data_IF_590463609527
#
_entry.id   IF_590463609527
#
_cell.length_a   1.000
_cell.length_b   1.000
_cell.length_c   1.000
_cell.angle_alpha   90.00
_cell.angle_beta   90.00
_cell.angle_gamma   90.00
#
_symmetry.space_group_name_H-M   'P 1'
#
loop_
_entity.id
_entity.type
_entity.pdbx_description
1 polymer ?
#
# COMPACT_ATOMS: atom_id res chain seq x y z
N UNK A 1 27.83 11.78 -3.87
CA UNK A 1 26.75 12.86 -2.89
C UNK A 1 25.69 11.89 -2.54
N UNK A 2 25.54 12.45 -0.54
CA UNK A 2 24.52 11.58 0.21
C UNK A 2 23.14 11.95 -0.46
N UNK A 3 21.93 10.84 -0.61
CA UNK A 3 20.55 11.35 -0.62
C UNK A 3 20.34 11.56 0.59
N UNK A 4 19.67 12.71 1.27
CA UNK A 4 18.88 12.50 2.69
C UNK A 4 17.92 12.21 2.21
N UNK A 5 17.63 10.65 2.28
CA UNK A 5 15.92 10.08 3.04
C UNK A 5 14.93 10.86 2.73
N UNK A 6 14.72 11.86 3.95
CA UNK A 6 13.69 12.65 4.21
C UNK A 6 13.63 13.54 3.28
N UNK A 7 14.26 13.82 2.32
CA UNK A 7 14.04 14.98 0.76
C UNK A 7 13.43 14.05 -0.02
N UNK A 8 13.76 12.73 0.33
CA UNK A 8 13.68 11.91 -0.97
C UNK A 8 12.28 11.72 -1.78
N UNK A 9 10.95 11.89 -0.78
CA UNK A 9 9.87 12.09 -0.96
C UNK A 9 9.29 13.34 -1.29
N UNK A 10 9.63 14.79 -1.31
CA UNK A 10 9.92 16.07 -1.30
C UNK A 10 10.10 16.06 -2.94
N UNK A 11 10.18 15.71 -3.51
CA UNK A 11 10.63 15.19 -5.33
C UNK A 11 9.77 14.62 -6.20
N UNK A 12 10.36 15.09 -7.23
CA UNK A 12 8.88 13.87 -8.14
C UNK A 12 9.69 12.64 -8.08
N UNK A 13 9.31 11.49 -8.44
CA UNK A 13 9.95 10.21 -8.83
C UNK A 13 10.19 10.03 -10.20
N UNK A 14 11.39 9.74 -10.49
CA UNK A 14 12.21 9.76 -11.53
C UNK A 14 11.46 8.70 -12.52
N UNK A 15 11.57 8.42 -13.94
CA UNK A 15 11.03 7.98 -14.77
C UNK A 15 11.24 5.99 -14.41
N UNK A 16 12.31 5.75 -13.93
CA UNK A 16 12.87 4.98 -13.88
C UNK A 16 12.12 4.12 -11.98
N UNK A 17 11.70 4.69 -11.20
CA UNK A 17 10.53 4.85 -10.25
C UNK A 17 9.28 4.56 -10.52
N UNK A 18 8.87 5.40 -11.49
CA UNK A 18 7.76 5.69 -11.85
C UNK A 18 7.42 3.80 -12.59
N UNK A 19 8.33 3.36 -13.06
CA UNK A 19 8.51 2.50 -13.80
C UNK A 19 8.42 1.21 -13.07
N UNK A 20 9.48 1.13 -12.02
CA UNK A 20 9.50 0.23 -10.83
C UNK A 20 8.04 0.06 -9.90
N UNK A 21 7.43 1.24 -9.96
CA UNK A 21 6.09 1.80 -9.07
C UNK A 21 4.81 0.23 -9.83
N UNK A 22 4.91 0.70 -11.13
CA UNK A 22 3.97 0.24 -12.27
C UNK A 22 4.24 -1.57 -11.67
N UNK A 23 5.62 -1.61 -12.37
CA UNK A 23 5.79 -3.29 -12.06
C UNK A 23 5.41 -3.65 -10.26
N UNK A 24 5.79 -3.28 -9.75
CA UNK A 24 5.21 -3.56 -8.32
C UNK A 24 3.59 -3.56 -8.03
N UNK A 25 2.99 -2.49 -8.55
CA UNK A 25 1.46 -3.10 -8.96
C UNK A 25 0.91 -3.81 -9.57
N UNK A 26 1.54 -3.95 -10.52
CA UNK A 26 0.97 -5.51 -10.88
C UNK A 26 1.44 -6.71 -9.93
N UNK A 27 2.68 -6.32 -9.81
CA UNK A 27 2.90 -7.51 -9.02
C UNK A 27 1.87 -7.68 -7.33
N UNK A 28 2.03 -6.75 -7.17
CA UNK A 28 0.72 -6.84 -5.71
C UNK A 28 -0.85 -7.45 -6.03
N UNK A 29 -0.99 -6.49 -6.91
CA UNK A 29 -2.74 -7.02 -7.42
C UNK A 29 -2.40 -8.40 -7.60
N UNK A 30 -1.68 -9.36 -8.02
CA UNK A 30 -1.17 -10.66 -8.72
C UNK A 30 -1.47 -11.87 -6.99
N UNK A 31 -0.51 -11.32 -6.65
CA UNK A 31 0.36 -12.14 -5.21
C UNK A 31 -1.18 -11.50 -4.54
N UNK A 32 -1.69 -10.68 -4.10
CA UNK A 32 -3.43 -10.59 -3.27
C UNK A 32 -4.03 -11.29 -4.25
N UNK A 33 -4.22 -11.62 -5.04
CA UNK A 33 -5.16 -12.03 -6.18
C UNK A 33 -5.19 -13.30 -5.63
N UNK A 34 -4.06 -14.20 -5.59
CA UNK A 34 -3.97 -15.57 -5.19
C UNK A 34 -3.94 -16.24 -4.15
N UNK A 35 -3.49 -15.30 -2.93
CA UNK A 35 -3.43 -15.47 -1.50
C UNK A 35 -5.37 -15.22 -1.13
N UNK A 36 -5.90 -14.18 -1.57
CA UNK A 36 -7.25 -13.40 -0.89
C UNK A 36 -8.42 -14.93 -1.67
N UNK A 37 -8.12 -15.44 -2.67
CA UNK A 37 -9.02 -16.06 -3.09
C UNK A 37 -8.82 -17.88 -2.85
N UNK A 38 -7.62 -17.54 -1.97
CA UNK A 38 -7.32 -18.67 -1.13
C UNK A 38 -8.47 -19.50 0.16
N UNK A 39 -9.05 -20.72 -0.41
CA UNK A 39 -10.47 -20.93 0.31
C UNK A 39 -9.64 -21.94 1.71
N UNK A 40 -8.24 -22.33 1.83
CA UNK A 40 -8.29 -22.91 3.19
C UNK A 40 -8.54 -22.51 4.34
N UNK A 41 -9.39 -22.84 5.25
CA UNK A 41 -10.08 -22.68 6.39
C UNK A 41 -9.20 -22.04 7.72
N UNK A 42 -7.60 -22.78 7.36
CA UNK A 42 -6.84 -21.74 8.32
C UNK A 42 -6.40 -20.42 8.27
N UNK A 43 -6.36 -20.52 6.71
CA UNK A 43 -5.93 -18.84 6.57
C UNK A 43 -6.97 -17.82 6.88
N UNK A 44 -6.69 -17.41 8.08
CA UNK A 44 -7.57 -16.04 8.33
C UNK A 44 -7.27 -14.89 8.56
N UNK A 45 -6.18 -14.61 8.23
CA UNK A 45 -5.54 -13.06 8.28
C UNK A 45 -4.51 -13.00 7.09
N UNK A 46 -4.34 -11.80 6.52
CA UNK A 46 -3.06 -11.34 5.44
C UNK A 46 -2.49 -10.07 5.73
N UNK A 47 -1.55 -9.80 6.42
CA UNK A 47 -0.79 -8.83 6.64
C UNK A 47 0.10 -8.16 5.92
N UNK A 48 0.49 -7.23 5.34
CA UNK A 48 0.96 -6.16 4.17
C UNK A 48 2.01 -5.90 5.08
N UNK A 49 3.10 -5.68 4.84
CA UNK A 49 4.31 -4.59 5.87
C UNK A 49 4.83 -4.04 4.94
N UNK A 50 4.86 -2.69 5.05
CA UNK A 50 5.66 -1.57 4.57
C UNK A 50 6.71 -0.55 5.11
N UNK A 51 7.62 -1.30 5.17
CA UNK A 51 8.63 -0.65 6.28
C UNK A 51 9.63 0.68 5.86
N UNK A 52 8.92 1.19 4.68
CA UNK A 52 9.91 2.63 4.15
C UNK A 52 8.76 3.05 3.43
N UNK A 53 7.52 2.95 4.33
CA UNK A 53 5.85 3.59 3.10
C UNK A 53 6.46 5.11 2.70
N UNK A 54 6.90 6.10 3.31
CA UNK A 54 7.48 7.19 2.83
C UNK A 54 6.08 8.41 3.44
N UNK A 55 6.01 9.21 2.26
CA UNK A 55 4.86 10.12 2.66
C UNK A 55 3.59 9.43 1.88
N UNK A 56 3.26 8.75 1.05
CA UNK A 56 2.52 8.28 0.13
C UNK A 56 2.47 8.48 -1.30
N UNK A 57 2.85 9.69 -1.45
CA UNK A 57 3.48 10.10 -2.88
C UNK A 57 4.57 11.48 -2.98
N UNK A 58 4.99 11.17 -4.01
CA UNK A 58 5.81 12.65 -4.77
C UNK A 58 5.49 13.40 -4.62
N UNK A 59 5.99 14.89 -5.21
CA UNK A 59 5.57 15.77 -5.25
C UNK A 59 4.82 16.03 -6.39
N UNK A 60 4.45 15.67 -6.98
CA UNK A 60 3.74 15.83 -8.42
C UNK A 60 2.47 14.61 -8.03
N UNK A 61 2.16 14.34 -6.92
CA UNK A 61 0.98 13.37 -6.61
C UNK A 61 1.30 11.70 -7.30
N UNK A 62 1.94 11.54 -8.00
CA UNK A 62 2.34 10.44 -8.28
C UNK A 62 2.28 8.85 -6.77
N UNK A 63 1.66 8.30 -6.94
CA UNK A 63 1.22 7.14 -5.97
C UNK A 63 2.29 6.72 -5.63
N UNK A 64 3.35 6.82 -4.28
CA UNK A 64 3.80 5.20 -3.61
C UNK A 64 3.24 4.27 -3.08
N UNK A 65 4.51 3.20 -2.82
CA UNK A 65 3.93 1.75 -2.41
C UNK A 65 2.99 1.70 -1.48
N UNK A 66 2.50 2.40 -0.17
CA UNK A 66 1.83 2.10 0.51
C UNK A 66 0.45 2.45 -0.22
N UNK A 67 -0.21 3.48 -0.94
CA UNK A 67 -1.57 4.22 -1.46
C UNK A 67 -1.34 3.09 -3.01
N UNK A 68 -0.48 2.52 -3.55
CA UNK A 68 -0.63 1.60 -4.54
C UNK A 68 -0.97 0.35 -4.16
N UNK A 69 -0.58 0.03 -2.83
CA UNK A 69 -1.21 -1.38 -2.25
C UNK A 69 -2.57 -1.44 -1.35
N UNK A 70 -2.64 -0.11 -0.82
CA UNK A 70 -4.44 -0.22 -0.38
C UNK A 70 -5.12 0.43 -1.82
N UNK A 71 -4.59 0.52 -2.39
CA UNK A 71 -5.43 0.80 -3.92
C UNK A 71 -5.90 -0.59 -4.35
N UNK A 72 -4.67 -1.39 -4.21
CA UNK A 72 -4.89 -2.82 -5.26
C UNK A 72 -6.19 -3.40 -4.32
N UNK A 73 -5.52 -3.68 -2.87
CA UNK A 73 -6.71 -4.07 -2.04
C UNK A 73 -7.90 -3.89 -2.08
N UNK A 74 -8.51 -2.46 -2.34
CA UNK A 74 -9.56 -2.09 -1.91
C UNK A 74 -10.07 -2.30 -3.47
N UNK A 75 -9.63 -2.52 -4.92
CA UNK A 75 -9.98 -2.60 -5.70
C UNK A 75 -10.68 -4.21 -5.80
N UNK A 76 -9.69 -5.00 -5.64
CA UNK A 76 -10.12 -6.22 -5.07
C UNK A 76 -11.34 -6.59 -4.22
N UNK A 77 -11.04 -5.50 -3.30
CA UNK A 77 -12.63 -6.06 -2.12
C UNK A 77 -14.04 -6.07 -3.38
N UNK A 78 -13.80 -4.47 -3.88
CA UNK A 78 -14.75 -4.05 -4.64
C UNK A 78 -15.24 -5.07 -6.01
N UNK A 79 -14.25 -5.66 -6.86
CA UNK A 79 -14.82 -6.07 -7.99
C UNK A 79 -14.35 -7.74 -8.34
N UNK A 80 -13.70 -8.36 -6.79
CA UNK A 80 -12.98 -9.33 -7.22
C UNK A 80 -13.92 -10.43 -6.16
N UNK A 81 -15.03 -10.13 -5.92
CA UNK A 81 -15.82 -10.71 -4.93
C UNK A 81 -16.30 -12.81 -4.86
N UNK A 82 -16.46 -13.41 -6.06
CA UNK A 82 -16.56 -14.53 -6.75
C UNK A 82 -14.92 -15.25 -6.17
N UNK A 83 -15.49 -15.96 -5.61
CA UNK A 83 -14.04 -17.02 -5.10
C UNK A 83 -13.09 -16.27 -4.01
N UNK A 84 -13.80 -15.58 -3.50
CA UNK A 84 -12.83 -14.83 -2.43
C UNK A 84 -13.19 -15.42 -1.05
N UNK A 85 -12.23 -15.64 0.08
CA UNK A 85 -12.75 -15.97 1.02
C UNK A 85 -13.06 -15.03 2.29
N UNK A 86 -14.13 -15.09 1.94
CA UNK A 86 -14.90 -13.90 3.15
C UNK A 86 -14.64 -13.83 4.91
N UNK A 87 -14.13 -14.83 5.05
CA UNK A 87 -13.77 -14.82 6.47
C UNK A 87 -12.46 -14.05 6.42
N UNK A 88 -11.62 -13.57 5.11
CA UNK A 88 -10.34 -13.80 5.76
C UNK A 88 -10.40 -11.90 5.29
N UNK A 89 -9.78 -11.92 7.41
CA UNK A 89 -8.95 -10.36 7.72
C UNK A 89 -7.95 -9.75 7.16
N UNK A 90 -7.58 -8.91 6.34
CA UNK A 90 -7.13 -7.92 5.58
C UNK A 90 -6.28 -7.02 6.33
N UNK A 91 -5.12 -6.74 6.53
CA UNK A 91 -4.97 -5.41 7.07
C UNK A 91 -3.53 -5.18 6.63
N UNK A 92 -2.95 -3.68 6.21
CA UNK A 92 -1.69 -3.49 5.96
C UNK A 92 -1.18 -1.99 6.63
N UNK A 93 0.04 -2.28 7.00
CA UNK A 93 1.23 -2.25 8.42
C UNK A 93 2.21 -1.30 7.64
N UNK A 94 2.08 0.23 7.46
CA UNK A 94 3.11 1.16 7.15
C UNK A 94 3.80 1.65 8.50
N UNK A 95 5.11 1.50 8.27
CA UNK A 95 5.83 2.92 9.05
C UNK A 95 6.85 3.11 8.17
N UNK A 96 7.62 4.38 8.59
CA UNK A 96 8.76 5.08 8.12
C UNK A 96 9.51 5.67 9.59
N UNK A 97 10.51 5.54 9.09
CA UNK A 97 11.23 6.35 10.57
C UNK A 97 10.86 8.49 10.44
N UNK A 98 10.66 8.45 9.55
CA UNK A 98 10.53 10.02 9.41
C UNK A 98 8.70 10.64 9.97
N UNK A 99 8.85 10.97 11.14
CA UNK A 99 7.48 11.60 11.60
C UNK A 99 6.85 12.36 10.65
N UNK A 100 6.69 13.17 10.01
CA UNK A 100 6.35 13.72 8.60
C UNK A 100 6.16 13.18 7.87
N UNK A 101 6.41 11.96 7.25
CA UNK A 101 6.42 11.48 6.13
C UNK A 101 4.96 10.23 6.62
N UNK A 102 4.88 10.00 7.99
CA UNK A 102 3.79 9.16 8.64
C UNK A 102 2.68 10.31 9.02
N UNK A 103 2.56 11.12 9.37
CA UNK A 103 1.65 12.17 9.17
C UNK A 103 0.95 12.85 7.98
N UNK A 104 1.79 12.96 6.80
CA UNK A 104 1.40 13.16 5.63
C UNK A 104 0.62 11.28 5.04
N UNK A 105 0.81 10.38 5.25
CA UNK A 105 0.52 9.25 5.04
C UNK A 105 -0.61 9.19 5.51
N UNK A 106 -0.75 9.32 6.51
CA UNK A 106 -2.11 9.33 7.76
C UNK A 106 -3.14 9.94 6.92
N UNK A 107 -3.20 10.96 6.40
CA UNK A 107 -3.76 12.41 5.90
C UNK A 107 -4.53 11.48 4.46
N UNK A 108 -3.22 10.93 3.74
CA UNK A 108 -3.56 10.39 2.37
C UNK A 108 -4.04 9.33 2.12
N UNK A 109 -4.28 8.30 3.80
CA UNK A 109 -4.97 7.46 3.63
C UNK A 109 -6.60 7.72 4.22
N UNK A 110 -6.54 8.35 5.27
CA UNK A 110 -8.00 9.04 5.82
C UNK A 110 -8.42 9.65 4.78
N UNK A 111 -8.28 10.05 3.65
CA UNK A 111 -9.14 10.82 2.63
C UNK A 111 -9.61 10.14 1.56
N UNK A 112 -8.51 9.16 1.49
CA UNK A 112 -9.26 7.57 0.23
C UNK A 112 -10.27 6.95 0.73
N UNK A 113 -10.54 6.96 2.21
CA UNK A 113 -12.14 5.99 2.71
C UNK A 113 -11.59 5.00 2.11
N UNK A 114 -10.44 4.29 2.45
CA UNK A 114 -10.51 2.55 2.29
C UNK A 114 -11.80 2.09 3.17
N UNK A 115 -12.06 0.96 2.83
CA UNK A 115 -13.01 0.21 3.17
C UNK A 115 -13.06 -1.41 3.32
N UNK A 116 -13.22 -1.88 4.22
CA UNK A 116 -13.28 -3.60 4.35
C UNK A 116 -11.85 -4.07 4.33
N UNK A 117 -10.67 -3.21 5.02
CA UNK A 117 -9.83 -3.71 5.77
C UNK A 117 -8.40 -2.96 7.06
N UNK A 118 -8.07 -3.44 7.30
CA UNK A 118 -7.11 -2.29 7.77
C UNK A 118 -5.71 -1.95 7.96
N UNK A 119 -6.03 -0.52 8.32
CA UNK A 119 -4.50 0.05 7.73
C UNK A 119 -3.99 1.05 9.00
N UNK A 120 -3.53 0.50 9.30
CA UNK A 120 -2.22 1.04 10.66
C UNK A 120 -1.14 1.61 10.09
N UNK A 121 -0.60 2.85 10.44
CA UNK A 121 0.38 3.64 10.08
C UNK A 121 1.18 4.03 11.29
N UNK A 122 2.68 3.96 12.02
CA UNK A 122 3.51 4.23 12.80
C UNK A 122 4.74 4.35 12.42
N UNK A 123 5.53 5.75 13.74
CA UNK A 123 7.02 5.37 13.18
C UNK A 123 7.54 4.38 13.63
#
# INVERSE_FOLDING_TARGET
MSMDIDSFFDKPFDEGTLTKLELFRLYVVEWFSTFAVNTDPTLKQITVYDFFAGAGCDSNGHNGSPIIICDAIQDFLNNGSSGRNKNLKIKIHCSDSNAKNIEELKKRIANNNYIGFEQNVEC
#
